data_IF_881368813536
#
_entry.id   IF_881368813536
#
_cell.length_a   1.000
_cell.length_b   1.000
_cell.length_c   1.000
_cell.angle_alpha   90.00
_cell.angle_beta   90.00
_cell.angle_gamma   90.00
#
_symmetry.space_group_name_H-M   'P 1'
#
loop_
_entity.id
_entity.type
_entity.pdbx_description
1 polymer ?
#
# COMPACT_ATOMS: atom_id res chain seq x y z
N UNK A 1 -0.55 17.51 1.75
CA UNK A 1 -0.16 16.91 0.78
C UNK A 1 -1.71 16.11 0.27
N UNK A 2 -1.66 16.36 -1.72
CA UNK A 2 -2.95 15.99 -2.36
C UNK A 2 -3.42 14.82 -2.13
N UNK A 3 -4.52 15.00 -2.12
CA UNK A 3 -5.48 13.33 -1.61
C UNK A 3 -4.87 12.55 -3.25
N UNK A 4 -4.77 12.79 -4.68
CA UNK A 4 -4.26 12.67 -5.73
C UNK A 4 -3.05 11.92 -5.76
N UNK A 5 -2.10 13.00 -4.91
CA UNK A 5 -1.03 12.12 -5.06
C UNK A 5 -0.72 11.50 -3.97
N UNK A 6 -1.61 10.95 -3.54
CA UNK A 6 -1.33 10.02 -2.07
C UNK A 6 -2.11 8.87 -2.55
N UNK A 7 -2.73 8.56 -3.56
CA UNK A 7 -3.66 7.94 -4.67
C UNK A 7 -2.60 7.39 -5.13
N UNK A 8 -2.23 8.53 -6.05
CA UNK A 8 -1.27 7.52 -7.23
C UNK A 8 0.27 7.05 -6.74
N UNK A 9 0.77 7.23 -5.53
CA UNK A 9 1.77 6.72 -4.66
C UNK A 9 1.15 5.29 -4.15
N UNK A 10 0.11 5.50 -3.40
CA UNK A 10 -0.32 4.06 -3.44
C UNK A 10 -0.21 2.99 -4.19
N UNK A 11 -1.00 3.53 -5.62
CA UNK A 11 -1.05 2.81 -6.64
C UNK A 11 -0.12 2.06 -7.77
N UNK A 12 1.28 3.40 -7.41
CA UNK A 12 2.71 2.78 -7.71
C UNK A 12 2.97 1.85 -6.59
N UNK A 13 3.07 1.96 -5.66
CA UNK A 13 3.75 1.08 -4.75
C UNK A 13 2.99 -0.28 -4.59
N UNK A 14 1.21 -0.30 -4.41
CA UNK A 14 0.95 -1.25 -4.92
C UNK A 14 1.12 -2.55 -6.13
N UNK A 15 1.21 -1.73 -6.92
CA UNK A 15 1.75 -2.24 -8.68
C UNK A 15 3.36 -2.83 -8.44
N UNK A 16 4.11 -2.09 -7.85
CA UNK A 16 5.33 -2.76 -7.70
C UNK A 16 5.76 -3.49 -7.04
N UNK A 17 5.11 -4.02 -5.43
CA UNK A 17 4.80 -4.95 -4.52
C UNK A 17 4.34 -6.50 -4.93
N UNK A 18 3.10 -6.12 -5.57
CA UNK A 18 2.54 -7.11 -6.61
C UNK A 18 3.25 -7.78 -7.44
N UNK A 19 3.57 -7.24 -8.37
CA UNK A 19 4.88 -7.65 -9.59
C UNK A 19 6.24 -8.22 -8.35
N UNK A 20 6.71 -8.05 -8.09
CA UNK A 20 7.91 -8.73 -6.87
C UNK A 20 7.02 -10.02 -6.23
N UNK A 21 6.02 -9.45 -5.59
CA UNK A 21 5.15 -10.91 -5.42
C UNK A 21 5.07 -12.42 -6.35
N UNK A 22 4.42 -11.86 -7.80
CA UNK A 22 4.34 -12.84 -8.83
C UNK A 22 5.88 -12.99 -9.40
N UNK A 23 6.78 -12.62 -9.17
CA UNK A 23 7.97 -12.81 -10.04
C UNK A 23 8.82 -13.26 -9.00
N UNK A 24 8.95 -12.98 -7.84
CA UNK A 24 9.36 -13.55 -6.57
C UNK A 24 8.89 -14.49 -5.65
N UNK A 25 8.34 -15.60 -6.02
CA UNK A 25 7.95 -16.32 -5.18
C UNK A 25 8.17 -17.14 -4.07
N UNK A 26 8.52 -16.35 -2.96
CA UNK A 26 8.99 -16.50 -1.78
C UNK A 26 7.89 -16.20 -0.65
N UNK A 27 7.52 -16.96 0.48
CA UNK A 27 6.54 -17.65 1.03
C UNK A 27 6.49 -16.33 2.04
N UNK A 28 7.46 -16.01 2.72
CA UNK A 28 7.95 -15.03 3.47
C UNK A 28 7.65 -13.72 3.28
N UNK A 29 8.56 -13.25 1.31
CA UNK A 29 8.41 -11.60 0.96
C UNK A 29 6.91 -12.00 0.87
N UNK A 30 5.69 -12.82 0.93
CA UNK A 30 3.93 -12.40 0.56
C UNK A 30 3.17 -12.06 2.18
N UNK A 31 3.77 -12.98 3.13
CA UNK A 31 3.62 -12.45 4.14
C UNK A 31 4.12 -11.09 4.36
N UNK A 32 5.23 -10.56 3.98
CA UNK A 32 5.84 -9.01 4.42
C UNK A 32 4.93 -8.52 3.67
N UNK A 33 4.78 -8.32 2.43
CA UNK A 33 4.06 -7.52 1.50
C UNK A 33 2.74 -7.00 1.64
N UNK A 34 2.23 -8.46 2.38
CA UNK A 34 0.48 -8.24 2.83
C UNK A 34 0.31 -7.74 3.83
N UNK A 35 1.12 -7.35 4.78
CA UNK A 35 1.28 -7.26 5.77
C UNK A 35 1.68 -5.57 5.78
N UNK A 36 2.73 -5.19 4.66
CA UNK A 36 3.17 -3.71 4.51
C UNK A 36 1.51 -3.35 4.02
N UNK A 37 1.24 -3.80 2.90
CA UNK A 37 0.05 -3.13 1.95
C UNK A 37 -1.38 -3.16 2.93
N UNK A 38 -1.31 -3.94 3.75
CA UNK A 38 -2.77 -3.57 4.74
C UNK A 38 -2.61 -2.69 6.26
N UNK A 39 -0.82 -2.14 6.27
CA UNK A 39 -1.15 -1.09 7.70
C UNK A 39 -0.86 0.13 6.72
N UNK A 40 -0.44 0.17 5.28
CA UNK A 40 -0.26 1.62 4.64
C UNK A 40 -1.73 1.65 4.06
N UNK A 41 -2.65 0.54 3.41
CA UNK A 41 -4.20 1.26 3.27
C UNK A 41 -4.56 1.48 4.59
N UNK A 42 -4.51 0.88 5.56
CA UNK A 42 -5.39 1.37 7.41
C UNK A 42 -4.90 3.17 7.32
N UNK A 43 -3.35 2.69 6.92
CA UNK A 43 -2.99 4.52 7.50
C UNK A 43 -3.55 5.58 6.34
N UNK A 44 -3.88 5.45 5.51
CA UNK A 44 -4.48 6.15 4.21
C UNK A 44 -5.99 6.28 4.11
N UNK A 45 -6.59 5.15 4.99
CA UNK A 45 -8.25 5.55 5.57
C UNK A 45 -8.19 6.14 6.71
N UNK A 46 -7.25 6.00 7.69
CA UNK A 46 -7.14 7.20 8.92
C UNK A 46 -6.80 8.27 8.64
N UNK A 47 -5.93 9.01 7.81
CA UNK A 47 -5.59 9.97 7.31
C UNK A 47 -6.63 10.60 6.25
N UNK A 48 -7.40 9.79 5.55
CA UNK A 48 -8.67 10.03 5.06
C UNK A 48 -9.25 10.69 5.81
N UNK A 49 -9.49 10.12 6.95
CA UNK A 49 -11.03 10.26 7.71
C UNK A 49 -10.53 11.43 8.82
N UNK A 50 -9.44 11.41 9.23
CA UNK A 50 -8.77 12.31 10.12
C UNK A 50 -8.72 14.14 9.85
N UNK A 51 -9.02 13.76 8.23
CA UNK A 51 -9.04 15.37 7.77
C UNK A 51 -10.28 15.90 7.46
N UNK A 52 -11.46 15.27 8.00
CA UNK A 52 -13.20 15.46 8.13
C UNK A 52 -13.59 16.42 9.39
N UNK A 53 -12.90 16.48 10.26
CA UNK A 53 -12.81 17.26 11.16
C UNK A 53 -11.77 18.87 11.18
#
# INVERSE_FOLDING_TARGET
MDRLLAAVAFIAFAGFVGILALEVHHPDLWAVIGITLALVATDLVLAARNRRD
#
